data_IF_858702522646
#
_entry.id   IF_858702522646
#
_cell.length_a   1.000
_cell.length_b   1.000
_cell.length_c   1.000
_cell.angle_alpha   90.00
_cell.angle_beta   90.00
_cell.angle_gamma   90.00
#
_symmetry.space_group_name_H-M   'P 1'
#
loop_
_entity.id
_entity.type
_entity.pdbx_description
1 polymer ?
#
# COMPACT_ATOMS: atom_id res chain seq x y z
N UNK A 1 3.29 -3.70 -2.83
CA UNK A 1 3.15 -3.62 -1.38
C UNK A 1 2.71 -2.26 -0.51
N UNK A 2 1.52 -2.08 -0.10
CA UNK A 2 1.05 -0.76 0.81
C UNK A 2 2.38 0.09 1.02
N UNK A 3 2.40 1.28 0.83
CA UNK A 3 3.21 2.20 1.42
C UNK A 3 3.08 3.02 2.41
N UNK A 4 3.29 2.42 3.97
CA UNK A 4 3.13 3.06 5.15
C UNK A 4 4.18 3.94 5.49
N UNK A 5 4.65 4.55 5.07
CA UNK A 5 5.90 5.10 5.39
C UNK A 5 5.60 6.58 4.76
N UNK A 6 5.86 7.71 5.42
CA UNK A 6 5.45 8.82 4.98
C UNK A 6 6.88 9.79 5.38
N UNK A 7 6.98 10.87 4.65
CA UNK A 7 8.12 11.98 4.95
C UNK A 7 7.95 12.93 4.67
N UNK A 8 8.73 13.65 5.25
CA UNK A 8 7.82 15.26 5.30
C UNK A 8 6.52 15.51 5.22
N UNK A 9 5.84 15.19 6.37
CA UNK A 9 4.52 15.04 6.77
C UNK A 9 3.54 13.92 6.43
N UNK A 10 2.59 14.36 6.26
CA UNK A 10 1.61 12.94 6.08
C UNK A 10 1.06 12.73 4.61
N UNK A 11 1.22 13.64 3.32
CA UNK A 11 0.87 13.16 2.22
C UNK A 11 2.46 12.45 1.57
N UNK A 12 3.36 12.71 1.34
CA UNK A 12 4.58 12.40 0.88
C UNK A 12 4.89 11.05 1.28
N UNK A 13 4.74 9.80 0.57
CA UNK A 13 5.03 8.38 0.78
C UNK A 13 6.59 8.17 0.91
N UNK A 14 6.97 7.73 0.83
CA UNK A 14 8.48 7.08 0.71
C UNK A 14 8.64 5.96 -0.29
N UNK A 15 9.69 6.22 -1.12
CA UNK A 15 9.84 5.08 -2.19
C UNK A 15 10.77 3.98 -1.72
N UNK A 16 10.36 2.64 -1.69
CA UNK A 16 11.16 1.68 -1.57
C UNK A 16 10.93 0.44 -2.75
N UNK A 17 11.99 -0.65 -2.64
CA UNK A 17 11.95 -1.71 -3.53
C UNK A 17 10.56 -2.28 -3.26
N UNK A 18 9.67 -2.40 -2.73
CA UNK A 18 8.73 -2.93 -2.85
C UNK A 18 7.20 -2.06 -2.91
N UNK A 19 7.37 -0.79 -3.08
CA UNK A 19 6.53 0.49 -3.47
C UNK A 19 5.68 -0.14 -4.10
N UNK A 20 5.45 -1.06 -5.25
CA UNK A 20 5.22 -0.60 -6.16
C UNK A 20 5.07 0.76 -7.20
N UNK A 21 6.09 1.64 -6.98
CA UNK A 21 5.82 3.00 -7.78
C UNK A 21 6.53 2.53 -8.86
N UNK A 22 5.46 3.51 -10.25
CA UNK A 22 5.87 3.10 -11.54
C UNK A 22 6.24 4.69 -11.70
N UNK A 23 7.43 4.93 -12.49
CA UNK A 23 7.77 6.45 -13.02
C UNK A 23 7.18 6.55 -14.57
N UNK A 24 6.73 7.13 -14.64
CA UNK A 24 6.36 7.66 -16.05
C UNK A 24 7.09 8.80 -16.54
N UNK A 25 7.88 8.85 -18.02
CA UNK A 25 8.16 10.25 -18.39
C UNK A 25 6.56 11.36 -18.68
N UNK A 26 7.20 12.19 -18.18
CA UNK A 26 6.00 13.16 -18.51
C UNK A 26 6.48 14.35 -19.50
N UNK A 27 7.96 14.27 -20.20
CA UNK A 27 7.88 14.73 -21.65
C UNK A 27 8.58 13.16 -22.19
N UNK A 28 8.24 13.57 -23.71
CA UNK A 28 8.08 12.31 -24.51
C UNK A 28 9.84 11.93 -24.44
N UNK A 29 10.70 10.51 -24.59
CA UNK A 29 11.84 10.03 -24.92
C UNK A 29 11.82 10.49 -26.10
N UNK A 30 12.53 11.68 -27.07
CA UNK A 30 13.16 11.28 -28.59
C UNK A 30 14.16 10.76 -27.96
N UNK A 31 14.38 9.23 -29.04
CA UNK A 31 14.87 8.74 -29.39
C UNK A 31 15.74 8.21 -30.54
N UNK A 32 16.83 8.13 -31.14
CA UNK A 32 17.12 7.87 -32.90
C UNK A 32 16.42 6.49 -32.95
N UNK A 33 15.51 6.59 -34.30
CA UNK A 33 14.92 4.82 -34.71
C UNK A 33 15.30 4.17 -36.23
N UNK A 34 16.20 3.72 -36.23
CA UNK A 34 15.93 3.44 -37.41
C UNK A 34 15.12 3.37 -38.62
N UNK A 35 15.38 3.84 -39.38
CA UNK A 35 14.77 4.59 -40.49
C UNK A 35 15.07 4.11 -41.81
N UNK A 36 15.28 3.73 -43.42
CA UNK A 36 15.67 3.47 -44.80
C UNK A 36 16.64 4.81 -44.89
N UNK A 37 15.87 5.78 -44.62
CA UNK A 37 17.26 7.32 -44.78
C UNK A 37 18.16 7.14 -43.85
N UNK A 38 18.16 6.51 -42.50
CA UNK A 38 19.25 6.52 -41.38
C UNK A 38 18.21 7.15 -40.44
N UNK A 39 18.67 7.24 -39.19
CA UNK A 39 18.23 7.00 -37.90
C UNK A 39 17.64 8.77 -37.92
N UNK A 40 16.16 8.67 -37.48
CA UNK A 40 15.70 9.93 -37.38
C UNK A 40 14.69 9.73 -35.85
N UNK A 41 14.46 11.31 -35.38
CA UNK A 41 14.19 11.40 -33.93
C UNK A 41 12.79 11.11 -34.04
N UNK A 42 12.13 10.44 -32.89
CA UNK A 42 11.07 9.86 -32.89
C UNK A 42 10.54 10.12 -31.18
N UNK A 43 9.47 10.58 -30.92
CA UNK A 43 8.97 10.46 -29.17
C UNK A 43 8.41 9.42 -28.82
N UNK A 44 8.70 8.80 -27.55
CA UNK A 44 8.49 7.87 -26.85
C UNK A 44 7.92 7.84 -25.60
N UNK A 45 7.13 6.53 -24.93
CA UNK A 45 7.07 6.75 -23.85
C UNK A 45 7.96 6.16 -23.08
N UNK A 46 8.45 6.53 -21.85
CA UNK A 46 9.38 5.77 -21.03
C UNK A 46 9.03 5.82 -19.37
N UNK A 47 8.80 3.88 -19.04
CA UNK A 47 8.48 3.67 -18.12
C UNK A 47 9.61 3.10 -16.86
N UNK A 48 9.81 2.97 -15.91
CA UNK A 48 10.72 2.71 -14.97
C UNK A 48 10.17 2.37 -13.40
N UNK A 49 10.51 1.58 -12.80
CA UNK A 49 9.45 0.87 -11.76
C UNK A 49 10.73 0.46 -10.28
N UNK A 50 9.96 0.48 -9.30
CA UNK A 50 10.41 0.49 -8.08
C UNK A 50 11.08 -0.96 -7.40
N UNK A 51 10.56 -1.67 -8.52
CA UNK A 51 10.83 -3.26 -8.39
C UNK A 51 12.47 -3.03 -9.03
N UNK A 52 12.67 -2.24 -9.61
CA UNK A 52 14.50 -2.32 -10.08
C UNK A 52 15.40 -1.28 -9.43
N UNK A 53 14.81 -1.31 -8.24
CA UNK A 53 15.65 -0.52 -7.05
C UNK A 53 17.19 -0.76 -6.85
N UNK A 54 17.58 -0.22 -7.21
CA UNK A 54 19.19 -0.50 -7.21
C UNK A 54 20.28 0.85 -6.39
N UNK A 55 21.20 0.67 -5.51
CA UNK A 55 21.94 1.50 -4.85
C UNK A 55 21.39 2.37 -3.79
N UNK A 56 20.07 1.78 -2.87
CA UNK A 56 19.61 1.98 -1.99
C UNK A 56 20.05 1.90 -0.96
N UNK A 57 19.18 2.08 0.52
CA UNK A 57 19.57 1.55 1.57
C UNK A 57 20.15 0.06 1.71
N UNK A 58 21.53 0.09 2.45
CA UNK A 58 21.69 -1.28 3.13
C UNK A 58 21.37 -1.41 4.19
N UNK A 59 21.31 -0.67 5.46
CA UNK A 59 21.03 -0.91 6.67
C UNK A 59 19.68 -0.28 7.34
N UNK A 60 18.96 1.05 6.95
CA UNK A 60 17.35 0.92 7.17
C UNK A 60 16.51 0.71 5.68
N UNK A 61 15.69 -0.14 6.36
CA UNK A 61 14.36 -1.12 5.52
C UNK A 61 13.17 -0.18 6.13
N UNK A 62 12.62 -0.69 4.74
CA UNK A 62 11.42 -0.01 4.89
C UNK A 62 9.66 -1.52 4.53
N UNK A 63 9.13 -1.29 4.86
CA UNK A 63 8.00 -2.19 4.35
C UNK A 63 8.11 -3.71 3.84
N UNK A 64 8.04 -4.34 4.83
CA UNK A 64 8.53 -5.76 4.40
C UNK A 64 10.09 -6.08 4.10
N UNK A 65 10.68 -5.16 4.70
CA UNK A 65 12.24 -5.52 5.30
C UNK A 65 13.07 -4.92 3.72
N UNK A 66 12.43 -4.18 2.51
CA UNK A 66 12.74 -3.43 1.28
C UNK A 66 13.69 -2.56 1.78
N UNK A 67 14.95 -1.99 0.73
CA UNK A 67 15.61 -0.94 0.49
C UNK A 67 14.74 -0.04 0.05
N UNK A 68 15.00 1.05 1.23
CA UNK A 68 14.33 2.55 0.46
C UNK A 68 15.47 3.07 -0.40
N UNK A 69 15.21 3.93 -1.08
CA UNK A 69 14.83 4.71 -2.37
C UNK A 69 15.56 5.98 -1.38
N UNK A 70 17.17 6.62 -1.95
CA UNK A 70 17.70 7.64 -1.23
C UNK A 70 18.56 8.44 -2.15
N UNK A 71 19.01 9.64 -2.21
CA UNK A 71 20.01 10.39 -2.98
C UNK A 71 20.58 9.60 -3.71
N UNK A 72 21.47 9.83 -4.95
CA UNK A 72 22.10 8.62 -5.53
C UNK A 72 21.91 7.17 -5.71
N UNK A 73 20.33 6.84 -5.35
CA UNK A 73 20.08 5.20 -5.71
C UNK A 73 19.06 5.63 -7.30
N UNK A 74 18.47 4.76 -7.82
CA UNK A 74 18.12 4.79 -9.20
C UNK A 74 17.55 3.07 -9.41
N UNK A 75 16.31 3.62 -10.34
CA UNK A 75 15.75 2.38 -10.94
C UNK A 75 16.48 1.97 -12.04
N UNK A 76 17.17 0.62 -11.82
CA UNK A 76 18.20 0.35 -12.55
C UNK A 76 17.91 0.41 -14.01
N UNK A 77 16.60 0.23 -14.86
CA UNK A 77 16.16 -0.01 -16.30
C UNK A 77 14.97 0.61 -16.23
N UNK A 78 15.01 1.31 -17.79
CA UNK A 78 13.67 1.57 -18.16
C UNK A 78 12.87 1.18 -19.52
N UNK A 79 11.79 1.31 -19.99
CA UNK A 79 11.16 0.96 -21.11
C UNK A 79 10.30 1.37 -21.62
N UNK A 80 9.51 1.15 -23.07
CA UNK A 80 8.70 2.30 -23.67
C UNK A 80 8.83 2.66 -24.94
N UNK A 81 10.48 3.00 -24.80
CA UNK A 81 11.38 3.47 -25.84
C UNK A 81 12.01 2.44 -27.01
N UNK A 82 11.50 1.30 -26.60
CA UNK A 82 11.99 -0.47 -27.13
C UNK A 82 12.60 0.07 -28.69
N UNK A 83 11.61 0.61 -29.82
CA UNK A 83 11.64 0.97 -30.78
C UNK A 83 13.16 2.05 -31.44
N UNK A 84 13.21 2.68 -30.40
CA UNK A 84 14.70 4.14 -31.00
C UNK A 84 15.79 3.14 -30.47
N UNK A 85 16.10 2.01 -30.96
CA UNK A 85 17.41 1.36 -30.66
C UNK A 85 18.70 1.75 -30.91
N UNK A 86 18.73 3.18 -31.49
CA UNK A 86 19.91 3.69 -31.79
C UNK A 86 19.92 4.85 -30.43
N UNK A 87 19.49 4.72 -29.51
CA UNK A 87 19.39 5.46 -28.43
C UNK A 87 18.85 6.96 -28.23
N UNK A 88 18.81 7.51 -27.33
CA UNK A 88 18.01 8.79 -26.98
C UNK A 88 18.81 10.28 -27.53
N UNK A 89 18.23 10.60 -28.27
CA UNK A 89 19.01 11.75 -28.81
C UNK A 89 20.14 12.91 -27.89
N UNK A 90 19.56 12.99 -26.71
CA UNK A 90 20.53 13.57 -25.73
C UNK A 90 21.17 12.54 -25.31
N UNK A 91 20.60 11.27 -24.43
CA UNK A 91 21.48 10.46 -23.71
C UNK A 91 22.49 9.64 -24.65
N UNK A 92 22.23 9.18 -25.97
CA UNK A 92 22.31 8.52 -26.97
C UNK A 92 22.73 6.84 -26.24
N UNK A 93 21.58 6.80 -25.03
CA UNK A 93 21.90 5.41 -24.40
C UNK A 93 20.05 4.87 -25.14
N UNK A 94 19.95 3.35 -24.43
CA UNK A 94 18.88 2.49 -24.58
C UNK A 94 18.44 2.15 -23.32
N UNK A 95 17.30 1.80 -22.78
CA UNK A 95 16.80 1.34 -21.39
C UNK A 95 17.61 1.44 -20.25
N UNK A 96 18.14 2.61 -19.94
CA UNK A 96 19.24 2.95 -18.91
C UNK A 96 18.22 3.50 -18.04
N UNK A 97 18.43 3.66 -16.96
CA UNK A 97 18.87 4.00 -15.36
C UNK A 97 17.82 5.18 -15.58
N UNK A 98 17.29 5.31 -14.63
CA UNK A 98 15.78 6.56 -14.03
C UNK A 98 16.25 6.75 -12.58
N UNK A 99 17.62 7.96 -12.62
CA UNK A 99 17.90 8.34 -11.03
C UNK A 99 16.89 9.80 -10.48
N UNK A 100 17.43 10.21 -9.27
CA UNK A 100 16.27 11.62 -8.86
C UNK A 100 16.94 12.51 -9.44
N UNK A 101 15.69 13.75 -9.80
CA UNK A 101 16.40 15.34 -9.52
C UNK A 101 15.53 15.94 -7.93
N UNK A 102 15.04 15.47 -7.60
CA UNK A 102 14.39 16.06 -5.91
C UNK A 102 14.64 14.37 -5.06
N UNK A 103 14.97 15.26 -3.94
CA UNK A 103 14.93 13.95 -2.59
C UNK A 103 14.09 15.16 -1.12
N UNK A 104 13.79 14.53 -0.46
CA UNK A 104 13.42 15.30 0.94
C UNK A 104 15.05 16.16 1.28
N UNK A 105 14.52 17.04 1.65
CA UNK A 105 15.82 17.80 2.89
C UNK A 105 16.34 17.66 3.72
N UNK A 106 15.47 17.43 5.09
CA UNK A 106 15.41 16.77 6.48
C UNK A 106 15.62 15.64 6.54
N UNK A 107 14.93 14.60 5.76
CA UNK A 107 14.75 13.19 5.91
C UNK A 107 15.38 12.68 5.57
N UNK A 108 16.79 12.09 5.78
CA UNK A 108 17.83 11.31 5.57
C UNK A 108 17.75 9.76 6.39
N UNK A 109 18.38 8.80 5.19
CA UNK A 109 18.63 7.14 5.65
C UNK A 109 19.75 7.05 4.87
N UNK A 110 20.35 6.28 5.96
CA UNK A 110 21.82 6.01 5.62
C UNK A 110 22.49 7.33 5.37
N UNK A 111 22.20 8.33 5.99
CA UNK A 111 22.82 9.59 5.69
C UNK A 111 22.62 9.87 4.35
N UNK A 112 21.82 9.66 3.64
CA UNK A 112 21.33 10.20 2.18
C UNK A 112 19.94 10.47 2.08
N UNK A 113 19.89 11.75 1.52
CA UNK A 113 18.66 12.35 1.75
C UNK A 113 17.31 11.42 0.84
N UNK A 114 16.09 11.12 1.48
CA UNK A 114 15.05 10.09 1.21
C UNK A 114 14.41 10.41 0.58
N UNK A 115 14.03 9.72 -1.10
CA UNK A 115 13.31 9.97 -1.90
C UNK A 115 12.08 9.83 -1.48
N UNK A 116 11.09 10.17 -1.92
CA UNK A 116 9.62 10.30 -1.90
C UNK A 116 8.56 9.90 -3.76
N UNK A 117 7.92 9.60 -3.12
CA UNK A 117 6.74 9.55 -4.72
C UNK A 117 6.49 10.95 -5.59
N UNK A 118 6.31 11.89 -4.81
CA UNK A 118 6.46 12.84 -5.83
C UNK A 118 7.45 13.70 -6.45
N UNK A 119 8.53 13.04 -5.63
CA UNK A 119 9.95 13.65 -6.48
C UNK A 119 10.36 13.33 -7.75
N UNK A 120 10.79 13.98 -8.72
CA UNK A 120 10.87 14.27 -9.80
C UNK A 120 12.32 13.03 -10.57
N UNK A 121 11.87 12.71 -11.25
CA UNK A 121 13.29 12.02 -11.90
C UNK A 121 13.53 12.16 -13.21
N UNK A 122 15.33 11.94 -13.68
CA UNK A 122 15.66 11.64 -15.02
C UNK A 122 15.16 10.31 -15.31
N UNK A 123 15.26 10.04 -16.50
CA UNK A 123 14.76 8.48 -16.98
C UNK A 123 15.84 7.96 -18.29
N UNK A 124 16.30 7.16 -18.47
CA UNK A 124 17.07 6.75 -19.60
C UNK A 124 18.49 7.88 -19.47
N UNK A 125 19.00 7.43 -18.86
CA UNK A 125 20.45 8.76 -18.49
C UNK A 125 20.53 9.96 -19.04
N UNK A 126 19.29 10.63 -18.65
CA UNK A 126 19.11 12.00 -18.61
C UNK A 126 18.16 12.37 -19.86
N UNK A 127 18.39 11.59 -20.75
CA UNK A 127 17.72 11.41 -22.01
C UNK A 127 15.94 12.16 -22.05
N UNK A 128 15.62 11.47 -20.94
CA UNK A 128 13.75 12.60 -20.56
C UNK A 128 13.62 12.71 -19.41
N UNK A 129 12.54 13.19 -18.57
CA UNK A 129 12.33 13.32 -17.26
C UNK A 129 10.99 13.26 -16.91
N UNK A 130 10.71 12.81 -15.75
CA UNK A 130 9.09 12.80 -14.82
C UNK A 130 9.05 13.88 -14.20
N UNK A 131 8.32 14.67 -14.38
CA UNK A 131 8.56 15.91 -13.72
C UNK A 131 7.20 15.59 -12.80
N UNK A 132 6.20 14.69 -12.77
CA UNK A 132 5.00 14.86 -11.90
C UNK A 132 5.52 13.30 -10.54
N UNK A 133 6.63 12.77 -10.71
CA UNK A 133 6.94 11.72 -9.78
C UNK A 133 6.55 10.75 -10.16
N UNK A 134 6.64 9.01 -9.11
CA UNK A 134 6.57 8.14 -9.16
C UNK A 134 5.31 7.59 -8.88
N UNK A 135 3.99 7.60 -9.72
CA UNK A 135 2.60 7.09 -9.14
C UNK A 135 2.92 5.08 -8.53
N UNK A 136 2.14 5.54 -7.53
CA UNK A 136 1.47 4.07 -6.82
C UNK A 136 0.13 3.73 -7.28
N UNK A 137 -0.18 2.44 -7.92
CA UNK A 137 -1.80 2.03 -8.21
C UNK A 137 -2.25 2.18 -6.23
N UNK A 138 -3.28 2.82 -6.20
CA UNK A 138 -4.01 3.01 -5.17
C UNK A 138 -3.98 1.53 -5.12
N UNK A 139 -3.74 0.95 -3.47
CA UNK A 139 -4.17 -0.33 -3.31
C UNK A 139 -5.30 -0.19 -2.74
N UNK A 140 -6.49 -0.75 -3.63
CA UNK A 140 -7.92 -0.91 -3.55
C UNK A 140 -7.93 -1.54 -2.61
N UNK A 141 -8.97 -1.00 -1.77
CA UNK A 141 -8.79 -2.32 -0.27
C UNK A 141 -8.93 -3.57 -0.89
N UNK A 142 -8.24 -4.23 -0.21
CA UNK A 142 -8.33 -6.19 -0.92
C UNK A 142 -9.44 -6.47 -0.68
N UNK A 143 -9.81 -7.24 -2.12
CA UNK A 143 -10.94 -7.78 -2.22
C UNK A 143 -11.91 -8.39 -1.10
N UNK A 144 -10.95 -8.99 0.40
CA UNK A 144 -11.19 -9.64 1.66
C UNK A 144 -11.52 -8.04 2.33
N UNK A 145 -10.54 -7.26 2.78
CA UNK A 145 -11.34 -5.69 3.38
C UNK A 145 -12.07 -5.68 2.51
N UNK A 146 -13.17 -5.39 1.42
CA UNK A 146 -14.21 -5.12 1.08
C UNK A 146 -15.17 -6.20 1.66
N UNK A 147 -14.64 -7.44 1.39
CA UNK A 147 -15.66 -8.50 1.78
C UNK A 147 -16.07 -8.54 3.14
N UNK A 148 -14.96 -8.52 4.10
CA UNK A 148 -14.98 -8.27 5.63
C UNK A 148 -15.97 -7.36 5.97
N UNK A 149 -15.59 -5.98 5.13
CA UNK A 149 -16.54 -5.08 5.70
C UNK A 149 -18.34 -5.32 5.18
N UNK A 150 -18.26 -5.70 3.96
CA UNK A 150 -19.93 -6.26 3.80
C UNK A 150 -20.28 -7.47 4.54
N UNK A 151 -19.59 -8.42 5.20
CA UNK A 151 -20.30 -9.12 6.28
C UNK A 151 -20.54 -8.50 7.77
N UNK A 152 -19.64 -7.31 7.56
CA UNK A 152 -19.95 -6.47 9.31
C UNK A 152 -20.82 -5.68 8.82
N UNK A 153 -21.15 -5.52 7.46
CA UNK A 153 -22.54 -4.65 7.52
C UNK A 153 -23.80 -5.40 7.29
N UNK A 154 -23.61 -6.38 6.57
CA UNK A 154 -24.73 -7.71 7.08
C UNK A 154 -25.22 -8.12 8.33
N UNK A 155 -24.30 -8.14 9.11
CA UNK A 155 -24.55 -8.54 10.40
C UNK A 155 -25.32 -7.82 11.27
N UNK A 156 -24.68 -5.82 11.17
CA UNK A 156 -25.37 -4.72 11.59
C UNK A 156 -26.96 -4.70 11.47
N UNK A 157 -27.34 -5.23 10.27
CA UNK A 157 -28.48 -5.10 9.86
C UNK A 157 -29.09 -6.18 10.38
N UNK A 158 -28.98 -7.06 9.85
CA UNK A 158 -29.48 -8.73 10.93
C UNK A 158 -29.93 -8.18 12.04
N UNK A 159 -28.78 -8.08 12.65
CA UNK A 159 -28.82 -7.82 14.71
C UNK A 159 -30.13 -6.85 14.84
N UNK A 160 -30.21 -5.41 14.28
CA UNK A 160 -30.74 -4.48 14.63
C UNK A 160 -32.18 -4.74 13.71
N UNK A 161 -32.32 -5.51 12.82
CA UNK A 161 -33.65 -5.92 12.58
C UNK A 161 -34.29 -7.23 13.27
N UNK A 162 -33.33 -7.57 14.22
CA UNK A 162 -33.65 -9.11 15.27
C UNK A 162 -34.51 -8.62 16.00
N UNK A 163 -35.67 -9.45 16.05
CA UNK A 163 -36.49 -8.87 17.26
C UNK A 163 -35.58 -9.55 18.64
N UNK A 164 -34.53 -10.84 18.45
CA UNK A 164 -33.84 -11.00 19.69
C UNK A 164 -32.80 -10.06 20.30
N UNK A 165 -33.45 -8.36 19.55
CA UNK A 165 -32.43 -7.54 19.84
C UNK A 165 -33.14 -6.21 20.41
N UNK A 166 -34.65 -6.50 20.43
CA UNK A 166 -35.47 -5.07 21.19
C UNK A 166 -35.39 -5.46 22.37
N UNK A 167 -35.22 -3.82 23.03
CA UNK A 167 -35.13 -3.93 24.61
C UNK A 167 -33.36 -4.22 25.26
N UNK A 168 -32.89 -4.61 24.44
CA UNK A 168 -31.11 -5.44 24.41
C UNK A 168 -30.67 -4.09 24.47
N UNK A 169 -29.21 -3.84 25.68
CA UNK A 169 -28.80 -2.44 25.51
C UNK A 169 -27.48 -2.97 24.71
N UNK A 170 -26.82 -1.57 24.48
CA UNK A 170 -26.24 -1.59 23.74
C UNK A 170 -24.95 -2.93 23.33
N UNK A 171 -23.91 -3.06 24.67
CA UNK A 171 -22.99 -4.11 24.77
C UNK A 171 -23.31 -5.64 23.91
N UNK A 172 -24.07 -5.77 24.66
CA UNK A 172 -25.13 -7.25 23.90
C UNK A 172 -25.22 -7.36 22.56
N UNK A 173 -25.99 -6.05 22.56
CA UNK A 173 -26.13 -6.16 20.83
C UNK A 173 -25.10 -5.87 20.36
N UNK A 174 -24.16 -5.19 20.24
CA UNK A 174 -22.51 -5.56 19.79
C UNK A 174 -22.02 -6.54 20.10
N UNK A 175 -22.40 -7.40 21.06
CA UNK A 175 -21.65 -9.02 21.05
C UNK A 175 -22.45 -9.70 19.44
N UNK A 176 -23.96 -9.55 19.46
CA UNK A 176 -24.47 -10.74 19.15
C UNK A 176 -23.92 -9.87 17.47
N UNK A 177 -23.54 -8.74 17.02
CA UNK A 177 -22.95 -8.44 15.81
C UNK A 177 -21.77 -9.04 16.06
N UNK A 178 -20.96 -9.23 16.76
CA UNK A 178 -19.86 -9.80 16.85
C UNK A 178 -19.78 -11.20 16.35
N UNK A 179 -20.62 -11.83 17.27
CA UNK A 179 -20.87 -13.28 16.70
C UNK A 179 -21.31 -13.44 15.16
N UNK A 180 -21.91 -13.15 14.93
CA UNK A 180 -22.49 -13.07 13.25
C UNK A 180 -21.57 -12.85 12.47
N UNK A 181 -20.58 -11.98 13.16
CA UNK A 181 -19.66 -11.59 11.48
C UNK A 181 -18.69 -13.04 12.34
N UNK A 182 -18.75 -13.59 13.01
CA UNK A 182 -17.25 -14.46 13.18
C UNK A 182 -17.98 -15.56 12.41
N UNK A 183 -19.45 -16.02 12.65
CA UNK A 183 -19.96 -17.37 12.36
C UNK A 183 -19.73 -17.30 10.80
N UNK A 184 -20.39 -15.94 9.76
CA UNK A 184 -20.03 -15.89 8.30
C UNK A 184 -18.91 -15.69 7.92
N UNK A 185 -17.80 -15.99 8.36
CA UNK A 185 -16.30 -15.25 8.49
C UNK A 185 -16.09 -17.33 8.28
N UNK A 186 -16.14 -17.80 9.83
CA UNK A 186 -16.16 -19.49 9.71
C UNK A 186 -16.69 -20.28 8.77
N UNK A 187 -18.47 -20.00 8.13
CA UNK A 187 -19.10 -20.27 7.28
C UNK A 187 -17.67 -20.26 5.65
N UNK A 188 -17.41 -18.90 5.21
CA UNK A 188 -16.60 -18.81 4.16
C UNK A 188 -15.50 -19.54 4.43
N UNK A 189 -14.29 -19.71 5.60
CA UNK A 189 -13.77 -20.27 5.54
C UNK A 189 -13.73 -22.12 5.42
N UNK A 190 -14.75 -22.44 5.47
CA UNK A 190 -14.91 -23.90 5.60
C UNK A 190 -15.47 -24.00 3.73
N UNK A 191 -16.08 -22.94 3.17
CA UNK A 191 -16.16 -22.95 1.58
C UNK A 191 -14.80 -22.86 0.76
N UNK A 192 -13.89 -21.82 1.28
CA UNK A 192 -12.89 -21.59 0.19
C UNK A 192 -11.28 -21.51 1.54
N UNK A 193 -11.16 -22.59 2.16
CA UNK A 193 -10.06 -22.64 3.17
C UNK A 193 -9.20 -21.70 2.51
N UNK A 194 -8.62 -22.10 1.07
CA UNK A 194 -7.44 -21.91 0.57
C UNK A 194 -7.29 -20.25 0.48
N UNK A 195 -8.27 -19.53 0.18
CA UNK A 195 -8.99 -18.04 0.47
C UNK A 195 -8.44 -17.19 2.05
N UNK A 196 -8.99 -18.25 2.67
CA UNK A 196 -8.86 -17.70 4.22
C UNK A 196 -7.73 -17.83 4.87
N UNK A 197 -6.86 -18.67 4.56
CA UNK A 197 -5.57 -19.33 5.62
C UNK A 197 -4.91 -17.99 5.71
N UNK A 198 -4.55 -17.02 5.12
CA UNK A 198 -3.79 -15.98 5.47
C UNK A 198 -4.24 -14.92 6.29
N UNK A 199 -5.86 -15.28 6.63
CA UNK A 199 -6.80 -14.39 7.75
C UNK A 199 -6.18 -14.80 9.09
N UNK A 200 -6.37 -15.98 9.57
CA UNK A 200 -6.57 -16.39 10.49
C UNK A 200 -5.89 -18.00 10.60
N UNK A 201 -4.31 -18.15 10.68
CA UNK A 201 -3.71 -18.86 11.61
C UNK A 201 -4.29 -18.44 13.09
N UNK A 202 -4.73 -19.42 14.08
CA UNK A 202 -5.60 -19.09 15.30
C UNK A 202 -4.69 -18.20 16.36
N UNK A 203 -5.75 -17.49 17.36
CA UNK A 203 -5.55 -16.63 18.09
C UNK A 203 -6.44 -17.52 19.26
N UNK A 204 -6.37 -18.33 20.29
CA UNK A 204 -7.21 -18.82 21.05
C UNK A 204 -7.04 -17.54 22.14
N UNK A 205 -7.89 -16.92 22.14
CA UNK A 205 -8.51 -15.77 23.50
C UNK A 205 -9.72 -15.53 23.72
N UNK A 206 -9.88 -15.57 24.82
CA UNK A 206 -11.36 -15.65 25.30
C UNK A 206 -12.32 -15.07 24.90
N UNK A 207 -13.70 -15.56 24.58
CA UNK A 207 -14.97 -15.35 24.54
C UNK A 207 -15.32 -14.92 23.00
N UNK A 208 -15.15 -13.27 22.84
CA UNK A 208 -15.26 -13.06 21.74
C UNK A 208 -14.99 -11.71 21.28
N UNK A 209 -14.80 -11.09 19.95
CA UNK A 209 -14.13 -10.15 19.84
C UNK A 209 -14.00 -9.81 18.07
N UNK A 210 -14.43 -9.46 17.54
CA UNK A 210 -14.56 -8.81 15.73
C UNK A 210 -13.02 -8.60 15.17
N UNK A 211 -11.86 -8.55 15.93
CA UNK A 211 -10.97 -7.78 15.46
C UNK A 211 -10.34 -8.91 14.57
N UNK A 212 -10.02 -8.16 13.46
CA UNK A 212 -10.02 -9.52 12.33
C UNK A 212 -8.48 -8.82 11.94
N UNK A 213 -7.41 -9.68 12.20
CA UNK A 213 -5.70 -9.67 11.91
C UNK A 213 -5.56 -10.19 10.99
N UNK A 214 -4.87 -9.27 10.08
CA UNK A 214 -4.37 -9.99 9.10
C UNK A 214 -3.08 -10.76 9.39
N UNK A 215 -2.62 -11.79 8.63
CA UNK A 215 -1.08 -11.84 8.79
C UNK A 215 -0.64 -12.56 7.59
N UNK A 216 0.52 -12.08 7.22
CA UNK A 216 1.34 -12.96 5.88
C UNK A 216 2.48 -12.88 6.53
N UNK A 217 3.01 -14.37 5.92
CA UNK A 217 4.44 -15.28 6.63
C UNK A 217 4.47 -15.81 8.31
N UNK A 218 3.31 -15.84 8.54
CA UNK A 218 2.65 -15.86 10.13
C UNK A 218 2.93 -14.54 11.20
N UNK A 219 3.44 -13.80 10.50
CA UNK A 219 3.06 -11.91 11.25
C UNK A 219 1.97 -11.65 11.24
N UNK A 220 1.84 -10.73 11.95
CA UNK A 220 0.49 -10.02 12.06
C UNK A 220 0.82 -8.30 11.37
N UNK A 221 0.03 -8.16 10.46
CA UNK A 221 0.31 -7.06 9.82
C UNK A 221 -0.48 -5.56 9.94
N UNK A 222 -1.60 -6.33 9.76
CA UNK A 222 -3.01 -5.49 10.23
C UNK A 222 -4.06 -5.67 11.40
N UNK A 223 -4.57 -5.00 12.15
CA UNK A 223 -5.82 -5.24 12.51
C UNK A 223 -6.48 -4.40 12.08
N UNK A 224 -7.87 -5.16 12.49
CA UNK A 224 -9.21 -4.60 11.69
C UNK A 224 -10.11 -4.21 13.09
N UNK A 225 -10.24 -3.67 13.78
CA UNK A 225 -11.40 -2.94 14.89
C UNK A 225 -12.86 -2.45 14.25
N UNK A 226 -13.52 -3.79 14.42
CA UNK A 226 -14.65 -2.84 14.19
C UNK A 226 -15.91 -2.63 14.85
N UNK A 227 -16.42 -1.34 14.76
CA UNK A 227 -16.93 -1.16 15.79
C UNK A 227 -18.32 -0.48 14.98
N UNK A 228 -19.14 -1.30 15.89
CA UNK A 228 -20.64 -0.71 15.50
C UNK A 228 -21.66 0.42 16.22
N UNK A 229 -22.48 1.06 15.55
CA UNK A 229 -23.35 2.01 15.85
C UNK A 229 -24.23 1.49 17.14
N UNK A 230 -24.49 1.87 18.02
CA UNK A 230 -25.75 1.44 18.82
C UNK A 230 -26.63 2.46 19.76
N UNK A 231 -27.28 2.80 19.80
CA UNK A 231 -28.55 4.01 20.42
C UNK A 231 -29.57 4.93 19.42
N UNK A 232 -30.39 5.38 20.00
CA UNK A 232 -31.39 6.82 19.41
C UNK A 232 -30.15 7.44 18.64
N UNK A 233 -28.78 7.79 19.72
CA UNK A 233 -28.26 9.20 19.19
C UNK A 233 -27.04 8.78 18.16
N UNK A 234 -26.53 7.27 17.74
CA UNK A 234 -25.59 7.18 16.56
C UNK A 234 -24.35 8.13 16.97
N UNK A 235 -23.92 7.84 18.22
CA UNK A 235 -22.49 8.25 18.50
C UNK A 235 -21.28 7.39 18.07
N UNK A 236 -21.11 7.90 17.28
CA UNK A 236 -19.65 7.45 16.57
C UNK A 236 -19.00 7.14 17.75
N UNK A 237 -18.51 5.57 17.70
CA UNK A 237 -17.79 4.53 18.58
C UNK A 237 -16.32 4.72 18.15
N UNK A 238 -15.59 5.10 19.26
CA UNK A 238 -14.37 5.44 19.29
C UNK A 238 -13.25 4.94 19.83
N UNK A 239 -12.19 4.26 18.58
CA UNK A 239 -10.76 3.52 19.44
C UNK A 239 -10.31 4.69 20.32
N UNK A 240 -9.55 4.40 22.01
CA UNK A 240 -9.15 5.05 22.59
C UNK A 240 -7.62 5.06 21.96
N UNK A 241 -6.52 6.43 22.79
CA UNK A 241 -5.30 6.33 21.83
C UNK A 241 -4.59 4.84 22.84
N UNK A 242 -5.30 4.72 24.18
CA UNK A 242 -4.48 4.30 25.25
C UNK A 242 -5.11 2.23 24.42
N UNK A 243 -6.22 1.89 23.99
CA UNK A 243 -6.65 1.29 22.92
C UNK A 243 -5.28 0.64 22.12
N UNK A 244 -5.57 1.93 21.15
CA UNK A 244 -4.22 2.04 20.08
C UNK A 244 -3.11 1.28 20.45
N UNK A 245 -2.55 2.13 21.42
CA UNK A 245 -0.90 1.31 22.14
C UNK A 245 -1.13 0.31 22.58
N UNK A 246 -2.31 -0.10 23.25
CA UNK A 246 -2.11 -1.96 23.54
C UNK A 246 -2.26 -2.53 22.66
N UNK A 247 -2.50 -2.30 21.31
CA UNK A 247 -2.79 -3.02 20.25
C UNK A 247 -1.45 -3.07 19.39
N UNK A 248 -0.78 -1.95 19.88
CA UNK A 248 0.59 -1.94 19.02
C UNK A 248 1.77 -2.72 20.15
N UNK A 249 1.60 -2.80 20.96
CA UNK A 249 2.43 -3.20 22.11
C UNK A 249 2.06 -4.94 21.83
N UNK A 250 1.16 -5.13 21.83
CA UNK A 250 0.62 -6.61 21.74
C UNK A 250 1.19 -7.20 20.16
N UNK A 251 1.08 -6.30 19.28
CA UNK A 251 0.99 -7.26 17.85
C UNK A 251 2.12 -6.52 16.97
N UNK A 252 2.93 -5.63 17.39
CA UNK A 252 3.74 -5.01 16.41
C UNK A 252 3.30 -4.25 14.98
N UNK A 253 1.66 -3.97 15.41
CA UNK A 253 1.51 -3.85 13.66
C UNK A 253 0.20 -2.86 14.32
N UNK A 254 0.23 -1.55 13.14
CA UNK A 254 -0.67 -0.40 12.44
C UNK A 254 -2.50 -1.60 13.23
N UNK A 255 -2.97 -0.39 13.67
CA UNK A 255 -5.06 -0.74 13.71
C UNK A 255 -5.73 0.08 13.11
N UNK A 256 -6.54 -0.24 11.97
CA UNK A 256 -7.75 0.44 11.53
C UNK A 256 -8.74 0.16 12.29
N UNK A 257 -9.55 1.65 12.58
CA UNK A 257 -10.87 1.25 12.85
C UNK A 257 -11.57 1.27 11.93
N UNK A 258 -12.56 0.30 12.10
CA UNK A 258 -13.52 0.42 10.57
C UNK A 258 -15.34 0.76 11.41
N UNK A 259 -15.55 2.03 11.66
CA UNK A 259 -16.95 2.48 12.02
C UNK A 259 -18.23 1.73 10.88
N UNK A 260 -18.79 1.27 11.77
CA UNK A 260 -20.21 1.14 10.84
C UNK A 260 -21.34 1.61 11.68
#
# INVERSE_FOLDING_TARGET
>A
MPVTVKVNGVANSLVHKGSNAISIATIPDVCKTPSPGGPVPIPYPNISQSATLAKGTTTVKADGGMMIAIKGSEFSLSNGDNPGVAGGVKSSTFMKESTWILYSFDVKMDGKNACRLADKKFQNHENTVNLSGAIVQPVSLTQLEKELEAIAKQCDEKVNNSRRARGVGCRVRGIMKHKCGQDALNARKRRNPKKYRQVFAEYKTKKYRLDVCVRKGGKVTRIFDYKFRCGKNKRKPKISAEQRRNYRRAFHCPVTAIRL
#
